data_IF_506194824532
#
_entry.id   IF_506194824532
#
_cell.length_a   1.000
_cell.length_b   1.000
_cell.length_c   1.000
_cell.angle_alpha   90.00
_cell.angle_beta   90.00
_cell.angle_gamma   90.00
#
_symmetry.space_group_name_H-M   'P 1'
#
loop_
_entity.id
_entity.type
_entity.pdbx_description
1 polymer ?
#
# COMPACT_ATOMS: atom_id res chain seq x y z
N UNK A 1 -15.16 -1.87 22.48
CA UNK A 1 -13.97 -1.80 22.11
C UNK A 1 -14.36 -1.83 20.41
N UNK A 2 -14.60 -1.24 19.27
CA UNK A 2 -14.61 -1.22 18.40
C UNK A 2 -13.32 -2.05 17.93
N UNK A 3 -13.23 -2.81 17.15
CA UNK A 3 -12.14 -3.65 16.15
C UNK A 3 -11.93 -2.52 14.95
N UNK A 4 -10.85 -2.20 15.20
CA UNK A 4 -10.41 -0.84 14.24
C UNK A 4 -10.34 -2.15 12.89
N UNK A 5 -11.43 -2.55 12.24
CA UNK A 5 -11.40 -3.42 10.89
C UNK A 5 -10.84 -2.61 10.08
N UNK A 6 -9.53 -2.92 9.47
CA UNK A 6 -8.66 -2.50 8.08
C UNK A 6 -9.61 -3.03 6.75
N UNK A 7 -9.29 -2.38 5.71
CA UNK A 7 -9.87 -2.85 4.56
C UNK A 7 -8.47 -3.19 3.98
N UNK A 8 -8.42 -3.81 3.32
CA UNK A 8 -7.34 -4.33 2.42
C UNK A 8 -7.76 -4.12 0.40
N UNK A 9 -6.94 -3.55 -0.16
CA UNK A 9 -7.70 -3.64 -1.43
C UNK A 9 -5.84 -4.00 -2.46
N UNK A 10 -6.23 -4.60 -3.62
CA UNK A 10 -5.63 -4.61 -4.76
C UNK A 10 -5.64 -3.84 -5.46
N UNK A 11 -4.88 -3.03 -6.66
CA UNK A 11 -5.59 -2.68 -7.68
C UNK A 11 -4.22 -2.70 -8.79
N UNK A 12 -4.86 -3.43 -9.74
CA UNK A 12 -3.70 -3.09 -11.05
C UNK A 12 -2.98 -2.29 -12.01
N UNK A 13 -2.02 -2.00 -12.52
CA UNK A 13 -1.14 -1.04 -13.19
C UNK A 13 -2.59 -0.98 -14.38
N UNK A 14 -2.91 0.24 -14.70
CA UNK A 14 -4.11 0.91 -15.57
C UNK A 14 -3.88 0.67 -16.96
N UNK A 15 -2.33 0.60 -17.15
CA UNK A 15 -1.83 0.02 -18.58
C UNK A 15 -1.76 -1.27 -18.98
N UNK A 16 -2.23 -1.72 -20.07
CA UNK A 16 -1.73 -2.80 -20.85
C UNK A 16 -0.36 -3.32 -20.77
N UNK A 17 0.22 -2.38 -20.95
CA UNK A 17 1.83 -2.43 -20.93
C UNK A 17 1.92 -1.83 -19.76
N UNK A 18 2.74 -2.33 -18.90
CA UNK A 18 3.45 -2.37 -17.78
C UNK A 18 5.35 -1.27 -18.09
N UNK A 19 5.37 0.18 -17.67
CA UNK A 19 6.42 0.21 -17.48
C UNK A 19 7.70 -0.25 -17.10
N UNK A 20 9.30 -0.54 -17.75
CA UNK A 20 9.67 -1.13 -16.82
C UNK A 20 9.97 -0.70 -15.53
N UNK A 21 10.35 -1.30 -14.61
CA UNK A 21 10.66 -0.72 -13.36
C UNK A 21 9.41 -0.43 -12.49
N UNK A 22 8.17 -0.51 -12.99
CA UNK A 22 6.80 -0.12 -12.47
C UNK A 22 5.93 -1.64 -11.69
N UNK A 23 5.42 -1.10 -10.47
CA UNK A 23 5.03 -2.56 -10.49
C UNK A 23 3.32 -2.97 -11.42
N UNK A 24 3.50 -4.33 -10.88
CA UNK A 24 1.69 -4.99 -11.92
C UNK A 24 0.72 -4.81 -11.00
N UNK A 25 1.28 -4.95 -9.94
CA UNK A 25 -0.51 -4.77 -8.78
C UNK A 25 0.42 -3.85 -7.28
N UNK A 26 -0.15 -3.23 -6.92
CA UNK A 26 -0.60 -2.54 -5.77
C UNK A 26 -1.48 -2.73 -4.78
N UNK A 27 -1.29 -2.95 -3.90
CA UNK A 27 -1.94 -3.49 -2.23
C UNK A 27 -1.75 -2.48 -1.47
N UNK A 28 -3.18 -2.32 -0.62
CA UNK A 28 -3.03 -1.17 0.26
C UNK A 28 -3.69 -2.03 1.74
N UNK A 29 -3.68 -1.71 2.66
CA UNK A 29 -4.19 -1.79 4.51
C UNK A 29 -4.56 -0.06 4.41
N UNK A 30 -5.97 -0.43 4.25
CA UNK A 30 -6.61 1.16 4.45
C UNK A 30 -7.27 1.11 6.00
N UNK A 31 -6.99 1.95 6.80
CA UNK A 31 -8.48 2.79 8.13
C UNK A 31 -9.19 3.40 7.53
N UNK A 32 -10.11 2.82 6.79
CA UNK A 32 -11.40 3.55 5.98
C UNK A 32 -12.15 5.06 7.12
N UNK A 33 -11.97 4.90 8.19
CA UNK A 33 -12.77 5.71 9.48
C UNK A 33 -11.60 6.80 9.82
N UNK A 34 -10.39 6.44 9.18
CA UNK A 34 -9.37 7.55 9.35
C UNK A 34 -9.04 8.23 8.04
N UNK A 35 -9.54 7.66 6.99
CA UNK A 35 -9.61 7.70 5.40
C UNK A 35 -8.04 8.09 4.90
N UNK A 36 -6.85 6.92 5.63
CA UNK A 36 -5.51 6.84 5.22
C UNK A 36 -5.02 5.70 5.02
N UNK A 37 -3.99 5.34 4.20
CA UNK A 37 -3.34 4.14 3.94
C UNK A 37 -2.34 3.73 4.48
N UNK A 38 -1.94 3.18 5.25
CA UNK A 38 -1.41 2.28 6.58
C UNK A 38 0.12 1.71 5.92
N UNK A 39 -0.25 0.54 5.20
CA UNK A 39 0.67 -0.39 4.29
C UNK A 39 0.69 -0.41 2.93
N UNK A 40 1.41 -0.73 2.22
CA UNK A 40 1.21 -1.27 0.76
C UNK A 40 2.55 -2.08 0.78
N UNK A 41 1.74 -2.45 -0.23
CA UNK A 41 2.98 -3.76 -0.91
C UNK A 41 2.87 -3.75 -2.64
N UNK A 42 4.11 -3.56 -3.13
CA UNK A 42 3.53 -3.84 -4.73
C UNK A 42 4.88 -5.13 -5.00
N UNK A 43 4.10 -5.37 -6.33
CA UNK A 43 4.28 -6.96 -7.04
C UNK A 43 4.84 -6.26 -8.55
N UNK A 44 6.00 -6.53 -8.88
CA UNK A 44 6.61 -6.57 -10.04
C UNK A 44 6.37 -7.40 -10.92
N UNK A 45 6.61 -7.49 -12.07
CA UNK A 45 6.35 -8.72 -13.12
C UNK A 45 7.73 -9.67 -13.26
N UNK A 46 8.99 -9.54 -12.45
CA UNK A 46 9.63 -10.36 -12.26
C UNK A 46 9.34 -11.21 -10.57
N UNK A 47 8.78 -10.60 -10.28
CA UNK A 47 8.11 -11.65 -8.91
C UNK A 47 8.72 -10.96 -7.73
N UNK A 48 9.27 -9.38 -7.81
CA UNK A 48 9.82 -8.82 -6.73
C UNK A 48 8.55 -8.50 -6.22
N UNK A 49 8.92 -8.63 -4.58
CA UNK A 49 7.40 -7.72 -3.83
C UNK A 49 8.32 -6.59 -2.98
N UNK A 50 8.22 -5.38 -3.26
CA UNK A 50 8.65 -4.42 -1.85
C UNK A 50 7.13 -4.45 -1.09
N UNK A 51 7.77 -3.39 -0.15
CA UNK A 51 6.65 -3.07 0.43
C UNK A 51 6.58 -1.68 1.83
N UNK A 52 6.19 -1.22 2.21
CA UNK A 52 6.04 0.42 2.61
C UNK A 52 4.77 0.18 3.90
N UNK A 53 5.04 0.99 5.01
CA UNK A 53 4.42 1.23 5.60
C UNK A 53 4.58 2.84 6.71
N UNK A 54 3.55 3.18 7.54
CA UNK A 54 3.53 4.28 8.10
C UNK A 54 4.67 4.29 9.00
N UNK A 55 4.46 2.74 9.71
CA UNK A 55 5.68 2.76 11.02
C UNK A 55 7.45 2.35 10.11
N UNK A 56 7.53 2.21 8.93
CA UNK A 56 8.68 2.13 8.69
C UNK A 56 9.49 3.60 8.51
N UNK A 57 7.84 4.59 7.40
CA UNK A 57 8.24 5.90 7.07
C UNK A 57 8.83 6.90 8.23
N UNK A 58 7.77 6.81 9.46
CA UNK A 58 8.47 7.52 10.69
C UNK A 58 9.43 6.45 11.53
N UNK A 59 10.15 6.00 11.35
CA UNK A 59 11.28 4.66 11.97
C UNK A 59 12.26 5.70 12.70
N UNK A 60 12.44 7.30 11.70
CA UNK A 60 13.49 8.24 12.36
C UNK A 60 12.54 9.51 13.09
N UNK A 61 11.70 9.25 13.74
CA UNK A 61 11.26 10.51 14.62
C UNK A 61 10.28 11.35 13.35
N UNK A 62 10.43 11.17 12.48
CA UNK A 62 8.85 11.80 11.15
C UNK A 62 7.72 11.41 10.96
N UNK A 63 6.82 12.53 10.38
CA UNK A 63 5.45 12.23 10.67
C UNK A 63 4.96 11.90 9.26
N UNK A 64 4.17 10.57 9.81
CA UNK A 64 3.61 10.15 8.21
C UNK A 64 2.25 9.46 8.68
N UNK A 65 1.26 10.39 8.29
CA UNK A 65 -0.14 9.67 9.36
C UNK A 65 -0.74 8.91 7.91
N UNK A 66 -0.35 8.99 6.91
CA UNK A 66 -0.74 8.20 5.67
C UNK A 66 0.18 7.93 4.69
N UNK A 67 0.46 6.89 3.88
CA UNK A 67 1.39 6.38 2.92
C UNK A 67 1.14 7.21 1.35
N UNK A 68 -0.21 8.02 1.28
CA UNK A 68 -0.61 9.00 0.46
C UNK A 68 -0.42 10.65 1.21
N UNK A 69 -1.13 11.45 0.30
CA UNK A 69 -0.88 13.00 0.89
C UNK A 69 -2.32 12.87 -0.12
N UNK A 70 -2.87 12.46 0.03
CA UNK A 70 -4.35 12.95 0.41
C UNK A 70 -5.77 11.46 0.36
N UNK A 71 -6.46 12.14 0.89
CA UNK A 71 -7.76 10.96 1.79
C UNK A 71 -7.92 9.63 0.64
N UNK A 72 -7.81 8.86 1.12
CA UNK A 72 -7.76 7.27 0.56
C UNK A 72 -8.49 7.50 -0.25
N UNK A 73 -10.07 7.71 -0.48
CA UNK A 73 -11.31 7.60 -0.94
C UNK A 73 -10.72 8.98 -2.60
N UNK A 74 -10.35 9.83 -2.08
CA UNK A 74 -9.85 10.82 -3.04
C UNK A 74 -9.09 10.37 -4.56
N UNK A 75 -7.46 9.51 -3.70
CA UNK A 75 -6.49 9.19 -4.16
C UNK A 75 -6.67 7.71 -4.99
N UNK A 76 -7.77 7.00 -4.43
CA UNK A 76 -8.04 5.76 -5.54
C UNK A 76 -9.87 6.25 -5.77
N UNK A 77 -9.92 6.91 -6.25
CA UNK A 77 -11.80 7.74 -6.85
C UNK A 77 -11.44 6.73 -8.00
N UNK A 78 -10.48 6.82 -9.25
CA UNK A 78 -10.66 6.19 -10.41
C UNK A 78 -10.20 5.10 -10.34
N UNK A 79 -9.13 4.49 -9.35
CA UNK A 79 -8.69 3.19 -9.23
C UNK A 79 -9.64 2.07 -9.29
N UNK A 80 -9.71 1.48 -10.05
CA UNK A 80 -9.97 -0.22 -10.20
C UNK A 80 -9.67 -1.15 -9.34
N UNK A 81 -10.65 -0.73 -7.47
CA UNK A 81 -9.85 -1.18 -6.76
C UNK A 81 -10.55 -2.91 -6.49
N UNK A 82 -10.01 -3.89 -5.83
CA UNK A 82 -10.33 -5.31 -5.70
C UNK A 82 -10.68 -5.38 -4.02
N UNK A 83 -11.27 -6.04 -3.31
CA UNK A 83 -10.97 -5.98 -1.95
C UNK A 83 -10.43 -7.28 -1.89
N UNK A 84 -9.71 -7.79 -0.94
CA UNK A 84 -8.97 -8.87 -1.03
C UNK A 84 -8.74 -9.43 0.91
N UNK A 85 -8.23 -10.34 1.16
CA UNK A 85 -8.15 -10.90 2.46
C UNK A 85 -6.88 -10.32 3.23
N UNK A 86 -7.35 -10.02 4.56
CA UNK A 86 -5.75 -10.02 5.34
C UNK A 86 -5.20 -10.66 5.15
N UNK A 87 -5.25 -12.18 5.08
CA UNK A 87 -4.51 -13.14 4.93
C UNK A 87 -3.69 -12.92 3.83
N UNK A 88 -4.33 -12.53 2.66
CA UNK A 88 -3.16 -12.75 1.16
C UNK A 88 -2.31 -11.26 1.23
N UNK A 89 -3.31 -10.06 2.21
CA UNK A 89 -2.31 -9.19 2.30
C UNK A 89 -1.32 -8.83 3.11
N UNK A 90 -1.12 -9.80 4.22
CA UNK A 90 -0.11 -10.41 5.40
C UNK A 90 0.96 -11.40 4.39
N UNK A 91 0.59 -12.29 4.27
CA UNK A 91 1.52 -13.62 2.93
C UNK A 91 2.66 -12.35 2.42
N UNK A 92 1.73 -11.76 1.54
CA UNK A 92 2.72 -11.11 0.82
C UNK A 92 3.68 -9.50 1.22
N UNK A 93 3.06 -9.19 2.43
CA UNK A 93 4.22 -8.18 3.21
C UNK A 93 4.76 -8.33 4.21
N UNK A 94 4.39 -9.75 4.76
CA UNK A 94 5.77 -10.79 5.17
C UNK A 94 6.91 -10.61 4.28
N UNK A 95 7.08 -11.13 3.20
CA UNK A 95 7.65 -11.38 2.08
C UNK A 95 8.40 -10.36 1.49
N UNK A 96 7.90 -8.92 1.72
CA UNK A 96 7.92 -7.84 0.80
C UNK A 96 9.42 -7.34 1.35
N UNK A 97 10.01 -6.82 0.15
CA UNK A 97 11.55 -6.28 0.88
C UNK A 97 11.28 -4.43 1.37
N UNK A 98 11.38 -4.15 2.50
CA UNK A 98 11.47 -2.51 2.89
C UNK A 98 11.94 -1.59 1.81
N UNK A 99 10.62 -1.22 1.15
CA UNK A 99 11.06 0.31 0.63
C UNK A 99 10.60 1.34 1.22
N UNK A 100 10.80 2.19 1.90
CA UNK A 100 10.66 3.44 2.58
C UNK A 100 10.73 4.75 1.00
N UNK A 101 9.55 5.47 0.96
CA UNK A 101 9.92 6.53 -0.03
C UNK A 101 9.46 7.87 0.68
N UNK A 102 8.96 8.18 1.30
CA UNK A 102 9.01 9.60 1.90
C UNK A 102 9.58 10.27 2.57
N UNK A 103 10.44 9.32 3.51
CA UNK A 103 11.37 10.03 5.11
C UNK A 103 12.92 9.06 4.80
N UNK A 104 13.22 8.83 3.25
CA UNK A 104 14.67 8.26 3.12
C UNK A 104 15.57 9.19 3.97
N UNK A 105 16.73 8.23 4.70
CA UNK A 105 17.90 9.13 4.77
C UNK A 105 18.69 7.74 4.44
#
# INVERSE_FOLDING_TARGET
MSENSYTYFRGRWPDDIVPEGEPLWLLYEVDEAADNVLRSVEIFPNGQVTRNSVGLEQRNGDHCPSLIDVSWREGMAEAKLEKISADMFEELYQIGADTPFWFVR
#
